data_IF_789050587171
#
_entry.id   IF_789050587171
#
_cell.length_a   1.000
_cell.length_b   1.000
_cell.length_c   1.000
_cell.angle_alpha   90.00
_cell.angle_beta   90.00
_cell.angle_gamma   90.00
#
_symmetry.space_group_name_H-M   'P 1'
#
loop_
_entity.id
_entity.type
_entity.pdbx_description
1 polymer ?
#
# COMPACT_ATOMS: atom_id res chain seq x y z
N UNK A 1 -9.05 -4.33 30.08
CA UNK A 1 -8.13 -3.50 29.33
C UNK A 1 -9.16 -3.48 27.73
N UNK A 2 -9.93 -2.72 27.59
CA UNK A 2 -10.82 -2.50 26.12
C UNK A 2 -9.13 -3.04 25.17
N UNK A 3 -9.03 -4.18 23.98
CA UNK A 3 -8.43 -4.22 23.03
C UNK A 3 -8.16 -2.75 22.08
N UNK A 4 -7.13 -2.40 21.81
CA UNK A 4 -6.79 -1.41 20.76
C UNK A 4 -7.52 -1.59 19.33
N UNK A 5 -7.81 -2.91 19.31
CA UNK A 5 -8.20 -3.63 18.01
C UNK A 5 -9.69 -4.13 18.15
N UNK A 6 -10.87 -3.28 17.13
CA UNK A 6 -12.14 -4.16 17.53
C UNK A 6 -12.18 -4.88 16.69
N UNK A 7 -12.95 -6.08 17.24
CA UNK A 7 -13.07 -7.59 16.40
C UNK A 7 -13.52 -7.38 14.89
N UNK A 8 -14.11 -6.46 14.21
CA UNK A 8 -14.21 -6.11 12.89
C UNK A 8 -13.11 -5.88 12.31
N UNK A 9 -12.09 -5.20 12.93
CA UNK A 9 -10.54 -4.87 12.20
C UNK A 9 -9.43 -6.26 12.27
N UNK A 10 -9.89 -7.15 13.09
CA UNK A 10 -8.88 -8.23 12.86
C UNK A 10 -8.94 -9.17 11.38
N UNK A 11 -9.80 -9.83 11.24
CA UNK A 11 -9.60 -9.87 9.57
C UNK A 11 -9.13 -8.92 8.68
N UNK A 12 -9.59 -7.95 8.04
CA UNK A 12 -9.39 -7.46 7.11
C UNK A 12 -7.84 -6.80 7.52
N UNK A 13 -7.08 -6.70 8.89
CA UNK A 13 -5.69 -5.98 9.18
C UNK A 13 -4.92 -7.40 8.70
N UNK A 14 -5.24 -8.35 9.05
CA UNK A 14 -4.37 -9.74 8.84
C UNK A 14 -4.38 -10.14 7.55
N UNK A 15 -5.52 -10.11 6.69
CA UNK A 15 -5.19 -10.11 5.27
C UNK A 15 -4.33 -9.65 4.61
N UNK A 16 -4.27 -8.09 4.93
CA UNK A 16 -4.07 -6.64 4.19
C UNK A 16 -2.24 -7.18 5.33
N UNK A 17 -2.21 -6.84 6.02
CA UNK A 17 -0.65 -7.02 6.69
C UNK A 17 -0.21 -7.99 6.22
N UNK A 18 -0.45 -9.54 6.19
CA UNK A 18 0.40 -10.30 5.75
C UNK A 18 0.45 -10.49 4.48
N UNK A 19 -0.32 -9.84 3.37
CA UNK A 19 0.16 -9.72 2.22
C UNK A 19 1.21 -8.59 2.09
N UNK A 20 0.85 -7.33 2.22
CA UNK A 20 1.91 -5.98 2.21
C UNK A 20 3.25 -6.98 2.93
N UNK A 21 3.36 -7.34 4.25
CA UNK A 21 4.21 -8.07 4.61
C UNK A 21 5.40 -8.99 3.96
N UNK A 22 4.66 -9.65 2.98
CA UNK A 22 5.01 -10.71 2.50
C UNK A 22 5.43 -10.27 0.95
N UNK A 23 5.03 -9.08 0.26
CA UNK A 23 5.34 -7.77 -0.30
C UNK A 23 6.44 -7.34 -0.16
N UNK A 24 6.74 -6.78 1.30
CA UNK A 24 8.22 -6.64 1.42
C UNK A 24 9.01 -6.98 1.55
N UNK A 25 9.03 -8.35 2.18
CA UNK A 25 9.70 -9.07 2.55
C UNK A 25 10.67 -9.88 1.33
N UNK A 26 9.66 -10.54 0.24
CA UNK A 26 10.07 -11.01 -1.04
C UNK A 26 11.32 -9.87 -2.02
N UNK A 27 11.01 -8.14 -1.58
CA UNK A 27 11.30 -7.47 -1.88
C UNK A 27 13.35 -7.22 -1.57
N UNK A 28 13.18 -7.87 -0.05
CA UNK A 28 14.27 -7.77 0.25
C UNK A 28 16.02 -7.97 0.42
N UNK A 29 16.17 -8.85 -1.12
CA UNK A 29 17.18 -9.35 -1.60
C UNK A 29 16.48 -9.42 -3.30
N UNK A 30 15.86 -8.14 -4.02
CA UNK A 30 16.26 -7.74 -5.06
C UNK A 30 17.01 -7.71 -6.09
N UNK A 31 17.77 -8.04 -6.88
CA UNK A 31 18.68 -7.54 -7.79
C UNK A 31 18.72 -6.56 -8.51
N UNK A 32 19.71 -5.74 -9.45
CA UNK A 32 19.64 -4.25 -9.66
C UNK A 32 19.09 -4.25 -10.57
N UNK A 33 19.01 -5.19 -11.77
CA UNK A 33 17.97 -5.32 -12.81
C UNK A 33 16.22 -5.34 -12.18
N UNK A 34 16.10 -5.80 -11.64
CA UNK A 34 14.70 -5.73 -11.21
C UNK A 34 14.33 -4.48 -10.56
N UNK A 35 15.20 -4.27 -9.55
CA UNK A 35 15.30 -2.75 -8.91
C UNK A 35 15.29 -1.73 -9.70
N UNK A 36 16.12 -1.37 -10.83
CA UNK A 36 15.56 -0.55 -12.12
C UNK A 36 14.44 -0.72 -12.65
N UNK A 37 13.97 -1.97 -13.09
CA UNK A 37 12.49 -2.08 -13.75
C UNK A 37 11.41 -1.58 -12.55
N UNK A 38 11.07 -1.86 -11.61
CA UNK A 38 10.57 -1.17 -10.25
C UNK A 38 10.71 0.16 -9.90
N UNK A 39 11.98 0.86 -10.23
CA UNK A 39 12.01 2.20 -9.60
C UNK A 39 11.44 2.83 -10.94
N UNK A 40 11.68 2.10 -12.35
CA UNK A 40 11.19 2.70 -13.32
C UNK A 40 9.80 3.23 -13.75
N UNK A 41 8.90 2.01 -13.48
CA UNK A 41 7.68 2.43 -13.06
C UNK A 41 6.66 3.25 -12.25
N UNK A 42 7.87 3.15 -10.72
CA UNK A 42 7.43 4.35 -10.20
C UNK A 42 7.65 5.52 -10.35
N UNK A 43 9.04 5.70 -11.02
CA UNK A 43 9.65 7.41 -11.35
C UNK A 43 8.61 8.14 -12.72
N UNK A 44 8.29 6.95 -13.64
CA UNK A 44 7.29 7.68 -14.95
C UNK A 44 6.16 7.86 -14.09
N UNK A 45 5.62 7.89 -13.39
CA UNK A 45 4.34 7.99 -12.30
C UNK A 45 4.82 9.55 -11.42
N UNK A 46 6.12 9.41 -11.10
CA UNK A 46 6.43 10.15 -9.31
C UNK A 46 7.96 10.51 -10.02
N UNK A 47 7.96 11.50 -10.90
CA UNK A 47 9.49 12.02 -11.50
C UNK A 47 10.38 12.77 -10.02
N UNK A 48 9.94 12.60 -8.86
CA UNK A 48 10.51 13.23 -7.77
C UNK A 48 11.82 11.62 -7.29
N UNK A 49 11.12 10.57 -7.65
CA UNK A 49 12.27 9.33 -7.33
C UNK A 49 13.32 9.10 -7.86
N UNK A 50 13.31 9.94 -9.01
CA UNK A 50 14.21 9.73 -10.44
C UNK A 50 15.53 10.21 -9.01
N UNK A 51 15.62 10.96 -8.59
CA UNK A 51 16.52 11.39 -7.05
C UNK A 51 17.30 10.42 -6.57
N UNK A 52 16.38 8.86 -6.80
CA UNK A 52 16.95 8.41 -5.57
C UNK A 52 17.67 6.88 -6.39
N UNK A 53 18.43 6.40 -6.01
CA UNK A 53 19.38 5.42 -6.55
C UNK A 53 18.25 4.37 -6.97
N UNK A 54 17.41 2.99 -7.71
CA UNK A 54 17.22 2.48 -8.06
C UNK A 54 17.38 1.53 -6.89
N UNK A 55 18.19 0.63 -6.41
CA UNK A 55 18.51 -0.09 -5.29
C UNK A 55 18.00 0.37 -3.75
N UNK A 56 18.17 1.91 -3.74
CA UNK A 56 17.92 2.37 -2.29
C UNK A 56 16.52 2.87 -2.52
N UNK A 57 15.79 2.61 -3.55
CA UNK A 57 14.54 3.12 -4.00
C UNK A 57 13.56 1.54 -3.12
N UNK A 58 14.23 0.48 -3.81
CA UNK A 58 13.75 -0.84 -3.82
C UNK A 58 13.88 -0.94 -2.25
N UNK A 59 14.86 -1.03 -1.74
CA UNK A 59 15.15 -1.49 -0.06
C UNK A 59 14.04 -0.31 0.54
N UNK A 60 14.05 1.06 0.47
CA UNK A 60 13.44 1.75 1.17
C UNK A 60 11.60 1.07 1.28
N UNK A 61 11.02 0.88 0.00
CA UNK A 61 9.68 0.08 -0.72
C UNK A 61 9.87 -0.94 0.31
N UNK A 62 10.71 -1.93 0.35
CA UNK A 62 10.38 -3.00 0.78
C UNK A 62 10.12 -2.64 2.52
N UNK A 63 11.36 -1.93 3.24
CA UNK A 63 10.95 -1.02 4.46
C UNK A 63 10.22 -0.95 4.74
N UNK A 64 9.64 -0.14 3.86
CA UNK A 64 8.31 0.65 4.29
C UNK A 64 6.99 -0.70 3.98
N UNK A 65 6.72 -1.18 3.12
CA UNK A 65 5.86 -2.26 3.32
C UNK A 65 5.90 -3.39 4.27
N UNK A 66 7.12 -3.71 4.86
CA UNK A 66 7.35 -4.52 5.61
C UNK A 66 7.06 -3.34 7.53
N UNK A 67 7.08 -2.60 7.42
CA UNK A 67 6.39 -1.89 8.29
C UNK A 67 5.69 -1.51 8.77
N UNK A 68 4.71 -1.36 7.43
CA UNK A 68 3.41 -1.76 7.25
C UNK A 68 2.28 -2.40 7.39
N UNK A 69 2.97 -3.76 6.81
CA UNK A 69 2.18 -5.17 7.21
C UNK A 69 2.71 -5.57 8.57
N UNK A 70 4.03 -5.21 9.01
CA UNK A 70 4.27 -5.63 10.34
C UNK A 70 2.82 -4.53 11.27
N UNK A 71 3.07 -2.82 10.99
CA UNK A 71 2.12 -2.36 11.60
C UNK A 71 0.53 -2.82 12.10
N UNK A 72 0.05 -3.29 10.64
CA UNK A 72 -1.42 -4.12 10.68
C UNK A 72 -1.45 -5.34 11.19
N UNK A 73 -0.19 -6.28 11.44
CA UNK A 73 -0.81 -7.73 12.08
C UNK A 73 -0.31 -7.36 13.78
N UNK A 74 0.58 -6.85 13.91
CA UNK A 74 1.09 -6.64 15.79
C UNK A 74 -0.62 -5.72 16.52
N UNK A 75 -0.97 -6.00 17.54
CA UNK A 75 -2.42 -5.52 18.30
C UNK A 75 -1.61 -4.04 19.13
N UNK A 76 -0.51 -4.15 18.82
CA UNK A 76 0.19 -2.49 19.66
C UNK A 76 0.16 -1.15 19.00
N UNK A 77 -0.70 -1.36 17.68
CA UNK A 77 -0.45 -0.16 16.81
C UNK A 77 -2.27 0.58 16.62
N UNK A 78 -2.41 1.17 17.06
CA UNK A 78 -3.18 1.64 16.90
C UNK A 78 -4.33 1.94 15.54
N UNK A 79 -5.49 1.04 15.36
CA UNK A 79 -6.18 0.81 13.98
C UNK A 79 -6.45 2.11 13.47
N UNK A 80 -6.53 3.47 13.54
CA UNK A 80 -6.43 5.00 13.08
C UNK A 80 -4.87 4.99 12.66
N UNK A 81 -4.22 4.62 12.86
CA UNK A 81 -2.25 5.15 12.34
C UNK A 81 -2.12 3.91 11.47
N UNK A 82 -2.79 2.76 11.88
CA UNK A 82 -2.70 1.66 10.95
C UNK A 82 -3.16 1.95 9.78
N UNK A 83 -4.44 2.14 10.01
CA UNK A 83 -5.77 2.65 8.72
C UNK A 83 -5.01 3.76 7.71
N UNK A 84 -4.44 4.69 8.37
CA UNK A 84 -3.74 6.12 7.86
C UNK A 84 -2.78 5.53 7.17
N UNK A 85 -1.73 4.62 7.41
CA UNK A 85 -0.73 4.26 6.75
C UNK A 85 -0.99 3.31 5.21
N UNK A 86 -2.08 2.74 5.98
CA UNK A 86 -2.78 1.53 4.62
C UNK A 86 -3.17 3.00 3.39
N UNK A 87 -4.10 3.84 3.61
CA UNK A 87 -4.51 4.34 2.78
C UNK A 87 -3.26 5.64 2.27
N UNK A 88 -2.37 6.04 2.78
CA UNK A 88 -1.33 6.29 2.04
C UNK A 88 -0.75 5.58 0.89
N UNK A 89 -0.67 4.21 1.60
CA UNK A 89 0.17 3.43 0.71
C UNK A 89 -0.65 3.03 -0.21
N UNK A 90 -1.87 2.72 0.01
CA UNK A 90 -2.80 2.46 -1.31
C UNK A 90 -3.34 3.42 -1.89
N UNK A 91 -3.00 4.84 -2.05
CA UNK A 91 -2.73 6.04 -2.65
C UNK A 91 -2.12 6.19 -3.60
N UNK A 92 -0.92 5.97 -3.26
CA UNK A 92 0.43 5.45 -3.83
C UNK A 92 0.06 4.70 -4.89
N UNK A 93 -0.40 3.47 -4.90
CA UNK A 93 -0.96 2.50 -5.80
C UNK A 93 -1.62 2.63 -6.74
N UNK A 94 -2.93 3.45 -6.49
CA UNK A 94 -3.43 4.04 -7.15
C UNK A 94 -3.84 5.19 -7.64
N UNK A 95 -2.82 5.63 -7.16
CA UNK A 95 -1.99 7.08 -8.04
C UNK A 95 -0.95 6.32 -9.33
N UNK A 96 -0.35 5.28 -9.18
CA UNK A 96 0.25 4.54 -10.36
C UNK A 96 -0.61 4.25 -11.21
N UNK A 97 -1.50 3.28 -10.78
CA UNK A 97 -3.10 3.49 -12.01
C UNK A 97 -3.34 4.06 -12.49
N UNK A 98 -3.90 5.20 -12.02
CA UNK A 98 -4.23 6.44 -13.04
C UNK A 98 -3.22 7.48 -13.59
N UNK A 99 -2.02 7.24 -13.26
CA UNK A 99 -1.00 8.44 -13.88
C UNK A 99 0.06 7.49 -14.81
N UNK A 100 0.21 6.40 -15.03
CA UNK A 100 0.66 5.97 -15.72
C UNK A 100 0.00 5.59 -17.01
N UNK A 101 0.46 5.60 -18.36
CA UNK A 101 -0.14 5.42 -19.52
C UNK A 101 -0.11 4.36 -19.55
N UNK A 102 -1.44 3.89 -20.47
CA UNK A 102 -1.38 2.42 -20.70
C UNK A 102 -2.26 1.33 -19.63
N UNK A 103 -2.32 1.77 -18.62
CA UNK A 103 -3.34 1.44 -17.07
C UNK A 103 -4.97 1.24 -17.31
N UNK A 104 -5.11 2.20 -17.80
CA UNK A 104 -6.69 1.94 -18.26
C UNK A 104 -6.54 2.25 -19.96
N UNK A 105 -8.48 2.08 -19.96
CA UNK A 105 -8.54 1.61 -21.27
C UNK A 105 -8.70 3.83 -21.48
N UNK A 106 -8.36 3.70 -22.72
CA UNK A 106 -8.55 5.46 -23.23
C UNK A 106 -9.35 6.32 -23.12
N UNK A 107 -9.90 7.04 -21.91
CA UNK A 107 -11.04 8.05 -21.82
C UNK A 107 -11.91 7.40 -21.20
N UNK A 108 -11.59 5.89 -20.07
CA UNK A 108 -12.06 5.31 -19.08
C UNK A 108 -11.13 4.84 -18.20
N UNK A 109 -11.84 5.12 -16.93
CA UNK A 109 -11.34 4.68 -15.58
C UNK A 109 -11.45 2.89 -15.70
N UNK A 110 -11.31 2.05 -16.69
CA UNK A 110 -11.63 0.93 -16.41
C UNK A 110 -10.50 -0.19 -16.71
N UNK A 111 -9.71 -0.89 -15.85
CA UNK A 111 -8.24 -1.34 -16.20
C UNK A 111 -8.08 -2.27 -18.07
N UNK A 112 -6.87 -1.72 -17.78
CA UNK A 112 -6.48 -2.56 -19.10
C UNK A 112 -5.96 -4.01 -18.19
N UNK A 113 -5.87 -5.10 -19.21
CA UNK A 113 -5.15 -5.88 -18.64
C UNK A 113 -4.04 -5.99 -17.76
N UNK A 114 -2.68 -4.74 -17.98
CA UNK A 114 -1.65 -4.52 -17.37
C UNK A 114 -2.23 -4.19 -15.93
N UNK A 115 -3.22 -3.46 -15.85
CA UNK A 115 -3.00 -2.12 -15.59
C UNK A 115 -4.42 -2.99 -14.10
N UNK A 116 -5.11 -3.86 -14.09
CA UNK A 116 -5.84 -4.96 -13.56
C UNK A 116 -5.09 -5.45 -12.17
N UNK A 117 -3.42 -5.20 -11.97
CA UNK A 117 -2.84 -5.75 -10.60
C UNK A 117 -2.34 -4.57 -10.04
N UNK A 118 -2.87 -3.10 -10.85
CA UNK A 118 -2.82 -2.05 -9.38
C UNK A 118 -3.83 -1.62 -9.07
N UNK A 119 -4.91 -1.94 -10.18
CA UNK A 119 -6.65 -1.41 -10.37
C UNK A 119 -7.29 -2.13 -9.21
N UNK A 120 -6.69 -3.35 -9.14
CA UNK A 120 -7.52 -4.34 -7.86
C UNK A 120 -6.88 -3.91 -6.32
N UNK A 121 -5.79 -2.78 -6.30
CA UNK A 121 -5.69 -2.72 -4.85
C UNK A 121 -6.25 -1.15 -4.62
N UNK A 122 -7.39 -0.94 -5.20
CA UNK A 122 -8.44 -0.06 -4.79
C UNK A 122 -9.31 -0.34 -3.27
N UNK A 123 -9.29 -2.13 -3.46
CA UNK A 123 -9.68 -2.72 -1.98
C UNK A 123 -9.15 -2.21 -0.50
N UNK A 124 -7.66 -1.82 -0.40
CA UNK A 124 -7.09 -1.79 0.61
C UNK A 124 -7.36 -0.57 0.82
N UNK A 125 -7.53 0.71 -0.35
CA UNK A 125 -7.73 2.10 0.23
C UNK A 125 -9.39 1.61 0.98
N UNK A 126 -10.25 1.01 0.24
CA UNK A 126 -11.23 1.17 1.16
C UNK A 126 -11.44 0.53 2.55
N UNK A 127 -10.47 -0.50 3.16
CA UNK A 127 -10.30 -0.94 4.34
C UNK A 127 -9.57 0.09 5.15
N UNK A 128 -8.68 0.93 4.16
CA UNK A 128 -8.01 1.75 5.01
C UNK A 128 -8.35 3.07 5.77
N UNK A 129 -9.40 3.49 5.16
CA UNK A 129 -10.59 4.54 4.59
C UNK A 129 -12.00 4.01 5.86
N UNK A 130 -11.93 2.36 6.05
CA UNK A 130 -12.60 2.39 7.17
C UNK A 130 -12.27 2.65 8.18
N UNK A 131 -11.34 2.17 8.67
CA UNK A 131 -10.50 1.46 9.86
C UNK A 131 -10.20 3.51 10.52
N UNK A 132 -9.96 4.30 9.94
CA UNK A 132 -9.89 5.79 9.71
C UNK A 132 -11.24 6.49 10.34
N UNK A 133 -11.98 6.32 9.22
CA UNK A 133 -13.58 6.77 9.45
C UNK A 133 -14.36 6.26 11.18
N UNK A 134 -14.09 5.07 11.02
CA UNK A 134 -14.89 3.90 12.18
C UNK A 134 -14.57 4.30 13.30
N UNK A 135 -12.94 4.41 13.76
CA UNK A 135 -11.99 4.82 14.93
C UNK A 135 -12.43 6.09 15.20
N UNK A 136 -12.20 7.37 13.92
CA UNK A 136 -12.78 8.84 14.65
C UNK A 136 -14.62 9.07 15.03
N UNK A 137 -15.23 8.09 14.39
CA UNK A 137 -16.74 8.15 14.49
C UNK A 137 -17.01 7.39 15.90
N UNK A 138 -16.32 6.41 16.25
CA UNK A 138 -16.36 5.76 17.58
C UNK A 138 -15.72 6.33 18.50
N UNK A 139 -14.67 7.46 18.67
CA UNK A 139 -14.05 8.44 19.66
C UNK A 139 -15.64 9.27 20.23
N UNK A 140 -16.02 9.96 19.29
CA UNK A 140 -17.16 10.48 19.64
C UNK A 140 -18.48 10.20 20.12
N UNK A 141 -18.62 9.04 20.65
CA UNK A 141 -19.50 8.93 21.35
C UNK A 141 -18.87 7.95 22.57
#
# INVERSE_FOLDING_TARGET
>A
MRSPIALRHLAPRLATGAFILNSGMSKRGMDEENATGLHGMAKSTYPFLDKIPPTTFVRLLSRGEMALGAALLLPVVPTVLAGAGLVAFSSGLLGMYLRTPGMHEEGSLRPTQEGTALAKDVWMLGIGLGFVVDELSGRRK
#
